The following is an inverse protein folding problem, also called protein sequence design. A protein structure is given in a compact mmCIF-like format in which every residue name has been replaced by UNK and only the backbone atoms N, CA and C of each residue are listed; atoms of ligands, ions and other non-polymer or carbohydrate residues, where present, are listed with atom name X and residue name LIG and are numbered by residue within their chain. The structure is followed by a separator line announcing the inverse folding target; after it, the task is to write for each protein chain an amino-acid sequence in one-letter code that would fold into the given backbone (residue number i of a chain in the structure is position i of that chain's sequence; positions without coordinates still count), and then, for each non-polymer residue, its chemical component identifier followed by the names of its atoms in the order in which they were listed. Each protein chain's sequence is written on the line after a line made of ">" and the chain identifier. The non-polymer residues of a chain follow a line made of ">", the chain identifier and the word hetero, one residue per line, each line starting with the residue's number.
data_IF_980150166560
#
_entry.id   IF_980150166560
#
_cell.length_a   1.000
_cell.length_b   1.000
_cell.length_c   1.000
_cell.angle_alpha   90.00
_cell.angle_beta   90.00
_cell.angle_gamma   90.00
#
_symmetry.space_group_name_H-M   'P 1'
#
loop_
_entity.id
_entity.type
_entity.pdbx_description
1 polymer ?
#
# COMPACT_ATOMS: atom_id res chain seq x y z
N UNK A 1 -13.26 -32.34 -25.41
CA UNK A 1 -14.30 -31.13 -24.11
C UNK A 1 -13.27 -30.83 -22.97
N UNK A 2 -12.34 -29.83 -22.60
CA UNK A 2 -11.94 -29.60 -21.75
C UNK A 2 -12.48 -28.68 -20.73
N UNK A 3 -12.84 -29.07 -19.38
CA UNK A 3 -13.98 -28.15 -18.21
C UNK A 3 -12.97 -26.53 -18.30
N UNK A 4 -13.90 -25.67 -18.54
CA UNK A 4 -13.45 -24.43 -18.05
C UNK A 4 -13.59 -23.94 -16.98
N UNK A 5 -12.16 -24.17 -16.12
CA UNK A 5 -12.09 -22.84 -14.53
C UNK A 5 -13.25 -22.12 -15.03
N UNK A 6 -13.93 -21.44 -14.37
CA UNK A 6 -14.19 -20.09 -14.17
C UNK A 6 -12.90 -19.46 -13.74
N UNK A 7 -12.68 -18.04 -14.85
CA UNK A 7 -11.65 -17.12 -14.20
C UNK A 7 -11.80 -16.41 -13.32
N UNK A 8 -11.10 -16.07 -12.37
CA UNK A 8 -11.56 -15.54 -10.96
C UNK A 8 -11.24 -13.85 -11.11
N UNK A 9 -11.07 -13.19 -12.57
CA UNK A 9 -10.92 -11.91 -12.21
C UNK A 9 -12.06 -11.24 -13.31
N UNK A 10 -13.19 -11.31 -12.91
CA UNK A 10 -14.92 -10.45 -13.27
C UNK A 10 -13.63 -9.11 -14.18
N UNK A 11 -14.25 -9.31 -15.40
CA UNK A 11 -14.23 -7.97 -15.72
C UNK A 11 -14.91 -6.54 -15.84
N UNK A 12 -14.82 -5.33 -16.54
CA UNK A 12 -14.75 -3.73 -16.01
C UNK A 12 -16.79 -3.92 -16.06
N UNK A 13 -16.59 -3.31 -14.87
CA UNK A 13 -18.33 -2.58 -14.64
C UNK A 13 -19.73 -2.82 -15.86
N UNK A 14 -20.44 -3.38 -15.11
CA UNK A 14 -22.07 -2.98 -15.79
C UNK A 14 -23.07 -2.82 -14.96
N UNK A 15 -22.96 -1.57 -13.88
CA UNK A 15 -24.84 -1.91 -13.04
C UNK A 15 -23.83 -0.68 -11.78
N UNK A 16 -23.61 0.14 -11.83
CA UNK A 16 -23.58 1.01 -10.30
C UNK A 16 -24.95 0.94 -9.75
N UNK A 17 -25.49 0.41 -9.36
CA UNK A 17 -26.89 0.17 -8.84
C UNK A 17 -26.54 -0.41 -7.36
N UNK A 18 -25.93 0.15 -6.73
CA UNK A 18 -24.63 -0.21 -5.43
C UNK A 18 -25.73 -0.70 -4.47
N UNK A 19 -25.46 -1.94 -3.87
CA UNK A 19 -25.71 -2.26 -2.21
C UNK A 19 -25.54 -1.13 -0.85
N UNK A 20 -24.95 0.12 -1.71
CA UNK A 20 -24.67 1.34 -0.71
C UNK A 20 -25.43 2.62 -0.67
N UNK A 21 -26.56 2.20 0.27
CA UNK A 21 -27.62 3.42 -0.12
C UNK A 21 -27.44 3.99 1.28
N UNK A 22 -27.97 5.12 1.84
CA UNK A 22 -28.08 5.61 3.34
C UNK A 22 -27.08 6.57 3.68
N UNK A 23 -27.07 7.26 4.76
CA UNK A 23 -25.99 7.77 5.40
C UNK A 23 -24.88 6.95 6.23
N UNK A 24 -23.34 7.01 5.50
CA UNK A 24 -22.44 6.40 6.26
C UNK A 24 -21.64 7.19 7.32
N UNK A 25 -21.91 6.47 8.22
CA UNK A 25 -20.64 7.28 9.60
C UNK A 25 -18.91 6.95 9.50
N UNK A 26 -18.28 7.77 9.46
CA UNK A 26 -16.66 7.15 9.72
C UNK A 26 -16.56 7.33 11.15
N UNK A 27 -15.97 6.51 11.89
CA UNK A 27 -15.14 6.84 13.06
C UNK A 27 -13.98 6.70 12.85
N UNK A 28 -13.14 7.76 13.77
CA UNK A 28 -11.79 7.83 13.47
C UNK A 28 -11.65 8.78 11.62
N UNK A 29 -11.05 10.15 12.11
CA UNK A 29 -10.87 11.13 10.84
C UNK A 29 -9.21 11.23 10.61
N UNK A 30 -8.46 10.56 11.14
CA UNK A 30 -6.64 10.64 10.39
C UNK A 30 -6.84 10.35 8.64
N UNK A 31 -5.50 10.24 8.15
CA UNK A 31 -5.24 10.49 7.39
C UNK A 31 -6.46 9.30 6.48
N UNK A 32 -6.37 7.47 6.86
CA UNK A 32 -7.43 7.31 5.66
C UNK A 32 -9.08 7.18 5.90
N UNK A 33 -9.20 7.55 7.22
CA UNK A 33 -10.84 7.40 7.56
C UNK A 33 -11.56 9.09 6.66
N UNK A 34 -10.55 10.16 6.88
CA UNK A 34 -10.92 11.32 6.07
C UNK A 34 -10.77 11.37 4.67
N UNK A 35 -10.02 10.74 4.03
CA UNK A 35 -10.22 10.42 2.21
C UNK A 35 -10.76 9.67 1.90
N UNK A 36 -11.12 8.75 2.38
CA UNK A 36 -12.85 7.79 2.68
C UNK A 36 -13.97 8.84 2.42
N UNK A 37 -13.61 9.18 3.59
CA UNK A 37 -15.22 10.51 3.56
C UNK A 37 -14.30 11.66 2.75
N UNK A 38 -13.62 12.04 1.81
CA UNK A 38 -13.81 12.78 0.54
C UNK A 38 -14.36 12.35 -0.76
N UNK A 39 -13.54 11.24 -0.92
CA UNK A 39 -14.41 10.06 -1.59
C UNK A 39 -15.77 9.70 -1.69
N UNK A 40 -16.31 9.73 -0.64
CA UNK A 40 -17.84 8.96 -0.58
C UNK A 40 -18.37 10.21 -1.06
N UNK A 41 -18.05 11.66 -0.14
CA UNK A 41 -18.59 12.82 -0.46
C UNK A 41 -18.70 13.28 -1.66
N UNK A 42 -17.56 13.21 -2.60
CA UNK A 42 -17.54 13.38 -3.45
C UNK A 42 -18.34 13.06 -4.67
N UNK A 43 -18.61 11.59 -3.86
CA UNK A 43 -19.62 10.90 -5.24
C UNK A 43 -20.92 10.84 -4.81
N UNK A 44 -21.54 11.99 -3.84
CA UNK A 44 -22.44 12.63 -3.20
C UNK A 44 -23.35 11.66 -2.28
N UNK A 45 -22.55 10.77 -1.10
CA UNK A 45 -23.12 10.10 -0.04
C UNK A 45 -23.27 11.40 1.00
N UNK A 46 -24.19 10.89 1.84
CA UNK A 46 -24.10 11.67 3.18
C UNK A 46 -23.18 11.11 4.09
N UNK A 47 -21.89 12.23 4.74
CA UNK A 47 -20.95 11.54 5.19
C UNK A 47 -21.06 12.11 6.70
N UNK A 48 -21.25 11.22 8.02
CA UNK A 48 -20.84 11.66 9.30
C UNK A 48 -19.40 11.54 9.59
N UNK A 49 -19.54 12.37 10.54
CA UNK A 49 -17.86 12.32 10.85
C UNK A 49 -17.60 12.37 12.52
N UNK A 50 -16.97 11.01 12.84
CA UNK A 50 -17.15 10.53 14.35
C UNK A 50 -15.64 10.76 14.73
N UNK A 51 -14.98 11.67 15.44
CA UNK A 51 -13.45 11.19 16.10
C UNK A 51 -13.33 11.51 18.04
N UNK A 52 -12.38 10.61 18.41
CA UNK A 52 -12.46 11.10 19.27
C UNK A 52 -11.29 12.52 20.12
N UNK A 53 -10.90 13.20 19.11
CA UNK A 53 -10.56 14.25 19.04
C UNK A 53 -11.15 15.24 18.25
N UNK A 54 -12.33 15.99 18.93
CA UNK A 54 -13.49 16.68 18.11
C UNK A 54 -12.72 17.45 17.01
N UNK A 55 -11.77 18.16 17.10
CA UNK A 55 -11.02 18.82 16.51
C UNK A 55 -10.36 18.03 14.97
N UNK A 56 -10.22 16.96 14.95
CA UNK A 56 -9.62 16.41 14.06
C UNK A 56 -11.21 16.38 13.03
N UNK A 57 -12.38 15.48 13.49
CA UNK A 57 -13.78 15.76 13.03
C UNK A 57 -14.20 17.19 12.23
N UNK A 58 -13.64 18.32 12.53
CA UNK A 58 -13.90 19.41 12.36
C UNK A 58 -13.19 19.82 10.91
N UNK A 59 -11.68 19.39 11.26
CA UNK A 59 -10.74 19.80 10.23
C UNK A 59 -10.96 18.40 9.19
N UNK A 60 -11.31 17.61 9.24
CA UNK A 60 -12.00 16.40 8.21
C UNK A 60 -13.24 16.93 7.31
N UNK A 61 -13.99 17.28 8.11
CA UNK A 61 -15.11 18.23 7.43
C UNK A 61 -14.72 19.50 6.69
N UNK A 62 -13.89 20.48 6.93
CA UNK A 62 -13.14 21.64 6.49
C UNK A 62 -12.73 21.10 5.24
N UNK A 63 -12.31 19.41 5.02
CA UNK A 63 -11.99 18.96 4.00
C UNK A 63 -12.25 18.49 2.96
N UNK A 64 -14.05 18.33 3.52
CA UNK A 64 -14.70 18.35 2.17
C UNK A 64 -14.92 16.86 2.82
N UNK A 65 -14.64 15.79 3.96
CA UNK A 65 -14.66 14.56 4.02
C UNK A 65 -16.29 14.43 4.70
N UNK A 66 -17.10 14.99 4.96
CA UNK A 66 -18.36 15.08 5.65
C UNK A 66 -18.81 16.01 6.37
N UNK A 67 -19.59 15.70 7.60
CA UNK A 67 -20.30 17.04 8.54
C UNK A 67 -20.18 15.71 9.74
N UNK A 68 -20.04 17.00 10.95
CA UNK A 68 -20.05 16.58 12.11
C UNK A 68 -21.04 16.44 13.00
N UNK A 69 -22.15 16.45 12.25
CA UNK A 69 -23.51 15.98 12.82
C UNK A 69 -23.74 14.38 13.27
N UNK A 70 -24.46 14.24 14.03
CA UNK A 70 -24.61 12.93 14.70
C UNK A 70 -25.83 12.55 13.57
N UNK A 71 -25.44 10.96 13.01
CA UNK A 71 -25.97 10.44 12.15
C UNK A 71 -27.43 9.47 13.36
N UNK A 72 -28.74 9.84 12.22
CA UNK A 72 -29.99 8.73 13.16
C UNK A 72 -29.49 7.46 13.08
N UNK A 73 -29.48 6.72 14.16
CA UNK A 73 -28.83 5.27 14.37
C UNK A 73 -29.19 4.34 13.32
N UNK A 74 -30.93 4.54 12.97
CA UNK A 74 -31.48 3.34 12.28
C UNK A 74 -31.46 3.79 10.80
N UNK A 75 -30.97 4.99 10.50
CA UNK A 75 -30.66 5.18 8.59
C UNK A 75 -29.43 4.92 8.43
N UNK A 76 -28.74 4.56 9.12
CA UNK A 76 -27.32 4.19 8.96
C UNK A 76 -26.96 3.04 8.69
N UNK A 77 -26.35 2.87 7.41
CA UNK A 77 -26.21 1.55 6.46
C UNK A 77 -24.97 1.30 6.15
N UNK A 78 -23.90 2.17 6.32
CA UNK A 78 -22.53 1.71 6.55
C UNK A 78 -21.57 2.54 7.52
N UNK A 79 -20.87 1.68 8.40
CA UNK A 79 -20.24 2.35 9.42
C UNK A 79 -18.51 1.71 9.35
N UNK A 80 -17.89 2.94 8.92
CA UNK A 80 -16.33 2.49 8.55
C UNK A 80 -15.23 2.89 9.79
N UNK A 81 -14.61 2.27 10.29
CA UNK A 81 -14.42 2.22 11.75
C UNK A 81 -12.46 2.79 11.42
N UNK A 82 -11.84 3.52 11.24
CA UNK A 82 -10.74 4.05 11.01
C UNK A 82 -9.88 4.75 12.08
N UNK A 83 -10.13 4.11 12.78
CA UNK A 83 -9.72 3.96 14.20
C UNK A 83 -7.95 4.00 14.76
N UNK A 84 -6.82 3.92 15.18
CA UNK A 84 -5.36 3.29 15.55
C UNK A 84 -5.54 1.57 15.73
N UNK A 85 -4.76 0.80 15.50
CA UNK A 85 -5.17 -0.46 15.92
C UNK A 85 -5.63 -1.13 16.76
N UNK A 86 -5.28 -0.71 17.96
CA UNK A 86 -5.28 -1.29 19.22
C UNK A 86 -6.87 -0.60 19.86
N UNK A 87 -7.43 -0.05 19.31
CA UNK A 87 -9.14 0.87 19.66
C UNK A 87 -10.11 -0.01 18.72
N UNK A 88 -9.79 -0.52 17.06
CA UNK A 88 -10.71 -1.05 16.59
C UNK A 88 -11.54 -2.03 17.05
N UNK A 89 -10.96 -3.09 17.54
CA UNK A 89 -12.24 -4.12 18.01
C UNK A 89 -13.24 -3.49 18.58
N UNK A 90 -13.25 -2.66 20.15
CA UNK A 90 -13.72 -2.11 20.91
C UNK A 90 -14.47 -1.34 20.22
N UNK A 91 -13.95 0.05 18.98
CA UNK A 91 -14.48 0.90 18.32
C UNK A 91 -16.29 -0.11 17.31
N UNK A 92 -15.74 -1.38 16.78
CA UNK A 92 -16.76 -2.13 16.00
C UNK A 92 -17.36 -2.49 17.02
N UNK A 93 -17.42 -3.11 17.94
CA UNK A 93 -18.13 -3.43 18.81
C UNK A 93 -19.30 -2.47 19.10
N UNK A 94 -19.06 -1.41 19.98
CA UNK A 94 -19.83 -0.17 20.04
C UNK A 94 -20.42 0.41 18.63
N UNK A 95 -19.82 0.27 17.54
CA UNK A 95 -20.26 0.40 16.49
C UNK A 95 -21.87 -0.31 15.91
N UNK A 96 -21.53 -2.03 16.11
CA UNK A 96 -22.67 -2.72 15.86
C UNK A 96 -23.74 -2.57 16.90
N UNK A 97 -23.33 -2.01 18.55
CA UNK A 97 -24.23 -1.75 19.25
C UNK A 97 -25.52 -0.30 18.77
N UNK A 98 -24.78 0.51 18.46
CA UNK A 98 -24.95 1.77 18.12
C UNK A 98 -25.90 2.00 16.63
N UNK A 99 -25.37 1.13 15.62
CA UNK A 99 -26.02 0.82 14.97
C UNK A 99 -26.49 -0.01 13.81
N UNK A 100 -27.71 -0.45 14.53
CA UNK A 100 -28.32 -1.86 14.25
C UNK A 100 -28.61 -2.07 13.46
N UNK A 101 -28.85 -1.44 11.84
CA UNK A 101 -28.86 -1.48 10.84
C UNK A 101 -28.03 -1.73 10.01
N UNK A 102 -26.64 -1.12 10.59
CA UNK A 102 -25.43 -1.02 9.28
C UNK A 102 -24.41 -2.04 9.23
N UNK A 103 -23.89 -2.29 8.02
CA UNK A 103 -22.74 -2.97 8.19
C UNK A 103 -21.66 -2.10 8.62
N UNK A 104 -21.08 -2.81 9.41
CA UNK A 104 -19.46 -2.24 10.06
C UNK A 104 -18.25 -2.53 9.19
N UNK A 105 -17.54 -2.09 8.33
CA UNK A 105 -16.24 -2.22 8.23
C UNK A 105 -15.04 -1.58 8.83
N UNK A 106 -13.84 -2.54 9.48
CA UNK A 106 -12.81 -1.44 9.82
C UNK A 106 -11.77 -1.41 8.32
N UNK A 107 -10.64 -0.47 8.34
CA UNK A 107 -9.35 -0.36 7.70
C UNK A 107 -8.22 -0.71 8.32
N UNK A 108 -8.13 -1.28 8.87
CA UNK A 108 -6.84 -1.31 9.76
C UNK A 108 -6.21 -2.75 9.18
N UNK A 109 -4.54 -2.57 9.31
CA UNK A 109 -3.55 -3.50 7.99
C UNK A 109 -3.85 -4.90 9.08
N UNK A 110 -4.62 -5.43 10.04
CA UNK A 110 -4.64 -6.78 10.55
C UNK A 110 -6.35 -6.97 10.79
N UNK A 111 -6.30 -8.09 10.32
CA UNK A 111 -7.85 -8.99 10.58
C UNK A 111 -8.28 -10.09 11.69
N UNK A 112 -7.20 -10.94 11.46
CA UNK A 112 -7.60 -12.09 12.65
C UNK A 112 -8.14 -11.54 14.07
N UNK A 113 -6.90 -10.68 15.22
CA UNK A 113 -7.12 -10.25 15.95
C UNK A 113 -8.81 -9.55 16.04
N UNK A 114 -9.18 -8.89 14.88
CA UNK A 114 -10.76 -8.27 15.20
C UNK A 114 -11.60 -8.77 15.25
N UNK A 115 -11.44 -9.77 14.26
CA UNK A 115 -12.91 -10.98 13.64
C UNK A 115 -12.62 -11.90 15.43
N UNK A 116 -12.08 -12.38 15.91
CA UNK A 116 -12.05 -13.08 16.94
C UNK A 116 -12.14 -12.66 18.39
N UNK A 117 -12.23 -10.83 18.12
CA UNK A 117 -12.76 -10.22 19.26
C UNK A 117 -14.78 -10.00 19.41
N UNK A 118 -15.16 -10.39 17.95
CA UNK A 118 -16.81 -9.82 17.59
C UNK A 118 -17.57 -10.77 18.51
N UNK A 119 -18.30 -10.49 19.06
CA UNK A 119 -19.46 -11.70 19.16
C UNK A 119 -20.36 -12.27 18.10
N UNK A 120 -20.55 -13.35 17.94
CA UNK A 120 -20.81 -14.23 17.32
C UNK A 120 -22.05 -13.66 16.55
N UNK A 121 -23.05 -12.96 17.62
CA UNK A 121 -24.41 -12.68 17.22
C UNK A 121 -24.49 -11.58 16.17
N UNK A 122 -23.42 -11.01 16.43
CA UNK A 122 -22.97 -9.61 15.71
C UNK A 122 -22.15 -10.10 13.96
N UNK A 123 -21.59 -11.06 14.08
CA UNK A 123 -20.22 -11.51 13.40
C UNK A 123 -20.98 -11.25 12.07
N UNK A 124 -22.37 -11.48 11.47
CA UNK A 124 -22.97 -11.33 10.12
C UNK A 124 -22.75 -10.23 9.65
N UNK A 125 -22.72 -8.72 10.37
CA UNK A 125 -23.11 -7.71 10.11
C UNK A 125 -21.37 -7.12 10.03
N UNK A 126 -20.48 -7.18 10.73
CA UNK A 126 -18.86 -7.44 10.38
C UNK A 126 -18.45 -7.79 9.18
N UNK A 127 -17.77 -6.87 8.31
CA UNK A 127 -16.96 -7.44 7.06
C UNK A 127 -15.59 -6.67 7.58
N UNK A 128 -14.09 -7.42 7.49
CA UNK A 128 -13.29 -6.95 7.91
C UNK A 128 -12.74 -6.27 6.27
N UNK A 129 -12.02 -5.33 6.56
CA UNK A 129 -11.26 -4.73 5.04
C UNK A 129 -10.04 -4.16 5.54
N UNK A 130 -9.27 -4.06 4.59
CA UNK A 130 -7.74 -3.22 4.66
C UNK A 130 -7.71 -2.43 2.93
N UNK A 131 -7.76 -1.01 3.16
CA UNK A 131 -6.77 -0.31 1.92
C UNK A 131 -5.33 -0.22 2.05
N UNK A 132 -4.71 -0.71 1.17
CA UNK A 132 -3.24 -1.26 0.61
C UNK A 132 -2.79 0.38 0.45
N UNK A 133 -3.15 1.24 1.02
CA UNK A 133 -2.95 2.85 0.53
C UNK A 133 -2.50 3.36 2.61
N UNK A 134 -1.15 4.45 2.18
CA UNK A 134 -0.59 4.91 3.30
C UNK A 134 -0.02 6.06 2.86
N UNK A 135 0.20 6.94 3.79
CA UNK A 135 1.52 7.98 3.58
C UNK A 135 2.26 7.98 5.06
N UNK A 136 3.37 8.84 4.33
CA UNK A 136 4.30 9.03 6.00
C UNK A 136 3.54 10.24 6.28
N UNK A 137 2.61 10.76 5.89
CA UNK A 137 1.89 11.96 6.73
C UNK A 137 0.96 11.37 7.09
N UNK A 138 0.44 11.79 8.55
CA UNK A 138 -0.83 11.78 9.24
C UNK A 138 -2.15 12.66 9.43
N UNK A 139 -3.05 12.43 9.90
CA UNK A 139 -3.95 13.35 10.19
C UNK A 139 -4.92 13.71 9.36
N UNK A 140 -5.80 14.99 9.69
CA UNK A 140 -6.76 14.93 8.79
C UNK A 140 -6.77 15.99 7.83
N UNK A 141 -5.46 16.42 7.76
CA UNK A 141 -4.76 18.01 6.93
C UNK A 141 -4.64 17.14 5.60
N UNK A 142 -3.63 16.38 5.55
CA UNK A 142 -3.73 14.98 4.47
C UNK A 142 -4.49 14.20 3.65
N UNK A 143 -5.72 14.54 4.59
CA UNK A 143 -6.51 13.62 3.35
C UNK A 143 -6.69 13.82 1.99
N UNK A 144 -7.26 12.71 1.32
CA UNK A 144 -6.54 12.75 -0.36
C UNK A 144 -8.12 12.03 -0.77
N UNK A 145 -9.16 12.79 -1.56
CA UNK A 145 -10.24 11.60 -2.22
C UNK A 145 -9.74 10.78 -3.12
N UNK A 146 -8.07 10.99 -3.37
CA UNK A 146 -7.78 9.75 -5.20
C UNK A 146 -6.59 9.02 -4.43
N UNK A 147 -6.53 8.95 -2.50
CA UNK A 147 -5.47 8.35 -1.99
C UNK A 147 -5.62 6.58 -2.45
N UNK A 148 -6.99 6.35 -2.63
CA UNK A 148 -6.97 4.71 -3.04
C UNK A 148 -7.14 4.16 -4.20
N UNK A 149 -7.04 5.15 -5.29
CA UNK A 149 -7.31 5.51 -7.09
C UNK A 149 -6.14 4.32 -7.62
N UNK A 150 -6.75 3.27 -8.30
CA UNK A 150 -5.45 1.66 -8.46
C UNK A 150 -5.06 0.95 -6.99
N UNK A 151 -5.48 1.51 -5.74
CA UNK A 151 -4.74 0.81 -4.96
C UNK A 151 -5.71 -0.77 -4.66
N UNK A 152 -4.52 -1.52 -4.28
CA UNK A 152 -5.90 -2.88 -3.46
C UNK A 152 -6.22 -2.48 -2.27
N UNK A 153 -7.54 -2.99 -1.96
CA UNK A 153 -8.57 -2.85 -1.07
C UNK A 153 -8.53 -4.13 -0.85
N UNK A 154 -8.34 -4.92 0.41
CA UNK A 154 -8.80 -6.56 0.86
C UNK A 154 -9.60 -6.23 1.64
N UNK A 155 -10.61 -7.48 1.25
CA UNK A 155 -12.60 -7.59 1.94
C UNK A 155 -11.84 -9.06 2.32
N UNK A 156 -12.53 -9.20 3.61
CA UNK A 156 -11.73 -10.84 4.16
C UNK A 156 -13.22 -10.81 4.60
N UNK A 157 -14.22 -11.38 4.07
CA UNK A 157 -15.88 -12.13 4.44
C UNK A 157 -15.19 -13.63 4.97
N UNK A 158 -16.43 -13.41 5.89
CA UNK A 158 -15.98 -14.81 6.93
C UNK A 158 -17.72 -15.62 6.26
N UNK A 159 -18.02 -16.82 6.51
CA UNK A 159 -18.81 -17.55 6.10
C UNK A 159 -20.21 -16.89 7.13
N UNK A 160 -19.79 -16.61 8.12
CA UNK A 160 -21.65 -15.55 8.82
C UNK A 160 -21.51 -14.30 8.15
N UNK A 161 -21.26 -13.65 7.22
CA UNK A 161 -21.18 -12.13 6.83
C UNK A 161 -22.19 -12.37 5.78
N UNK A 162 -23.78 -11.97 5.72
CA UNK A 162 -24.89 -11.90 4.49
C UNK A 162 -24.33 -10.55 3.62
N UNK A 163 -24.72 -11.75 2.13
CA UNK A 163 -23.99 -11.02 1.01
C UNK A 163 -24.21 -9.75 0.66
N UNK A 164 -25.34 -9.10 1.45
CA UNK A 164 -25.64 -7.62 1.59
C UNK A 164 -24.62 -7.02 2.16
N UNK A 165 -24.16 -7.31 3.00
CA UNK A 165 -23.04 -6.49 3.77
C UNK A 165 -21.80 -6.83 3.15
N UNK A 166 -21.35 -8.16 2.69
CA UNK A 166 -20.11 -7.86 1.43
C UNK A 166 -20.31 -7.48 0.29
N UNK A 167 -21.51 -7.10 -0.12
CA UNK A 167 -21.72 -5.70 -1.39
C UNK A 167 -21.31 -4.21 -0.78
N UNK A 168 -21.82 -3.62 0.72
CA UNK A 168 -21.63 -2.58 0.79
C UNK A 168 -20.11 -1.94 0.79
N UNK A 169 -19.77 -3.57 1.92
CA UNK A 169 -17.99 -3.13 1.39
C UNK A 169 -17.15 -3.39 0.33
N UNK A 170 -17.48 -3.55 -0.32
CA UNK A 170 -17.50 -3.86 -1.79
C UNK A 170 -17.53 -2.47 -2.72
N UNK A 171 -18.80 -2.18 -2.51
CA UNK A 171 -18.67 -0.71 -2.99
C UNK A 171 -18.45 0.63 -2.73
N UNK A 172 -18.11 0.55 -1.25
CA UNK A 172 -17.22 1.60 -0.65
C UNK A 172 -16.02 1.83 -1.21
N UNK A 173 -15.46 0.19 -1.18
CA UNK A 173 -13.75 0.59 -2.32
C UNK A 173 -13.73 0.27 -3.36
N UNK A 174 -15.22 0.14 -4.23
CA UNK A 174 -15.19 0.29 -5.58
C UNK A 174 -15.45 2.14 -5.56
N UNK A 175 -16.30 2.77 -5.03
CA UNK A 175 -16.34 4.41 -5.17
C UNK A 175 -14.80 5.30 -4.99
N UNK A 176 -14.47 4.51 -3.67
CA UNK A 176 -12.91 4.71 -3.50
C UNK A 176 -11.87 4.70 -4.19
N UNK A 177 -12.30 3.93 -5.68
CA UNK A 177 -11.41 3.61 -7.18
C UNK A 177 -10.40 2.39 -6.78
N UNK A 178 -11.10 1.89 -5.66
CA UNK A 178 -9.65 0.82 -5.41
C UNK A 178 -10.04 -0.31 -5.64
N UNK A 179 -8.80 -1.14 -6.18
CA UNK A 179 -9.17 -2.45 -6.83
C UNK A 179 -9.33 -3.79 -5.94
N UNK A 180 -10.55 -4.32 -5.60
CA UNK A 180 -10.65 -4.90 -4.64
C UNK A 180 -10.52 -6.68 -4.91
N UNK A 181 -9.61 -6.79 -3.65
CA UNK A 181 -8.87 -8.21 -3.80
C UNK A 181 -9.61 -9.19 -2.79
N UNK A 182 -9.77 -10.51 -2.40
CA UNK A 182 -10.92 -10.93 -1.34
C UNK A 182 -9.82 -12.11 -1.07
N UNK A 183 -10.09 -12.37 0.19
CA UNK A 183 -8.97 -12.89 1.19
C UNK A 183 -9.82 -13.95 2.22
N UNK A 184 -8.99 -14.62 2.92
CA UNK A 184 -9.31 -15.47 4.10
C UNK A 184 -8.29 -14.28 5.23
N UNK A 185 -9.48 -14.19 6.51
CA UNK A 185 -8.82 -12.82 7.16
C UNK A 185 -7.25 -13.42 8.14
N UNK A 186 -7.88 -15.09 7.57
CA UNK A 186 -5.72 -15.07 8.29
C UNK A 186 -5.07 -15.51 6.84
N UNK A 187 -5.39 -15.74 6.33
CA UNK A 187 -4.59 -15.84 4.68
C UNK A 187 -3.93 -14.21 4.01
N UNK A 188 -4.93 -13.06 4.88
CA UNK A 188 -4.67 -11.73 4.73
C UNK A 188 -3.81 -11.44 5.71
N UNK A 189 -3.20 -11.93 7.02
CA UNK A 189 -2.84 -11.53 7.89
C UNK A 189 -0.84 -12.03 7.58
N UNK A 190 -1.32 -13.45 6.97
CA UNK A 190 -0.10 -13.92 6.32
C UNK A 190 0.42 -13.46 5.24
N UNK A 191 -0.06 -13.16 4.44
CA UNK A 191 0.43 -11.97 2.86
C UNK A 191 1.17 -10.55 3.53
N UNK A 192 0.41 -9.70 4.51
CA UNK A 192 0.79 -8.75 4.85
C UNK A 192 2.02 -8.45 5.64
N UNK A 193 1.94 -10.14 6.50
CA UNK A 193 3.51 -9.99 7.12
C UNK A 193 4.09 -10.31 6.59
N UNK A 194 4.22 -10.86 5.45
CA UNK A 194 5.63 -11.40 4.25
C UNK A 194 5.35 -10.34 3.25
N UNK A 195 4.32 -8.78 2.90
CA UNK A 195 4.63 -8.06 2.20
C UNK A 195 4.70 -6.73 2.48
N UNK A 196 4.27 -6.67 3.85
CA UNK A 196 4.92 -4.71 4.59
C UNK A 196 5.70 -5.13 5.94
N UNK A 197 4.94 -6.44 6.34
CA UNK A 197 6.01 -6.27 7.94
C UNK A 197 7.37 -6.50 7.94
N UNK A 198 7.33 -8.05 7.26
CA UNK A 198 8.74 -8.07 7.29
C UNK A 198 9.52 -7.74 6.69
N UNK A 199 9.86 -6.64 5.53
CA UNK A 199 10.06 -5.84 4.51
C UNK A 199 10.27 -4.26 5.69
N UNK A 200 9.96 -4.20 6.40
CA UNK A 200 9.89 -3.00 7.44
C UNK A 200 10.49 -3.28 8.61
N UNK A 201 10.52 -4.38 9.01
CA UNK A 201 11.61 -5.16 10.11
C UNK A 201 12.77 -5.81 9.37
N UNK A 202 12.90 -5.63 8.53
CA UNK A 202 14.41 -5.85 7.58
C UNK A 202 14.78 -4.25 8.16
N UNK A 203 13.89 -3.56 7.18
CA UNK A 203 14.43 -1.93 7.22
C UNK A 203 15.05 -1.56 8.68
N UNK A 204 14.12 -1.62 9.85
CA UNK A 204 14.80 -1.31 11.26
C UNK A 204 15.94 -1.91 11.76
N UNK A 205 15.68 -3.25 11.20
CA UNK A 205 16.79 -4.04 11.86
C UNK A 205 18.64 -3.71 11.25
N UNK A 206 18.30 -3.24 9.77
CA UNK A 206 19.30 -3.07 9.14
C UNK A 206 19.87 -1.28 10.02
N UNK A 207 18.95 -0.53 10.06
CA UNK A 207 19.20 0.46 10.35
C UNK A 207 19.54 0.85 12.15
N UNK A 208 18.97 -0.11 12.92
CA UNK A 208 19.23 -0.40 13.97
C UNK A 208 20.94 -0.73 14.00
N UNK A 209 21.05 -1.58 13.62
CA UNK A 209 22.51 -2.36 13.13
C UNK A 209 23.72 -1.07 12.94
N UNK A 210 23.96 0.30 12.07
CA UNK A 210 23.95 1.27 12.02
C UNK A 210 24.42 2.41 13.05
N UNK A 211 23.76 1.71 14.33
CA UNK A 211 23.86 2.55 15.64
C UNK A 211 25.33 2.20 15.93
N UNK A 212 25.98 0.89 15.65
CA UNK A 212 27.27 0.73 15.93
C UNK A 212 28.27 0.96 14.99
N UNK A 213 28.13 1.17 13.82
CA UNK A 213 28.87 1.89 13.17
C UNK A 213 29.96 3.04 13.15
N UNK A 214 31.59 3.24 12.84
CA UNK A 214 32.30 4.28 13.32
C UNK A 214 31.39 5.48 12.33
N UNK A 215 31.50 7.14 12.81
CA UNK A 215 30.96 7.85 12.43
C UNK A 215 32.08 8.15 10.88
N UNK A 216 33.20 8.02 10.93
CA UNK A 216 34.08 7.69 9.65
C UNK A 216 33.45 6.99 8.72
N UNK A 217 32.82 6.09 9.00
CA UNK A 217 32.96 5.15 7.94
C UNK A 217 31.25 5.57 7.63
N UNK A 218 30.66 6.25 7.81
CA UNK A 218 29.10 6.45 7.32
C UNK A 218 29.04 7.48 6.28
N UNK A 219 30.01 8.07 6.01
CA UNK A 219 30.22 9.08 4.65
C UNK A 219 30.59 8.25 3.51
N UNK A 220 30.57 6.58 3.51
CA UNK A 220 30.85 5.35 2.61
C UNK A 220 29.18 4.89 2.23
N UNK A 221 28.33 5.87 2.76
CA UNK A 221 26.77 5.27 2.79
C UNK A 221 26.41 5.81 1.25
N UNK A 222 26.13 4.84 0.61
CA UNK A 222 25.73 5.14 -1.08
C UNK A 222 24.33 5.05 -0.75
N UNK A 223 23.39 4.93 -1.88
CA UNK A 223 22.12 5.11 -2.34
C UNK A 223 21.27 4.01 -1.90
N UNK A 224 22.22 2.65 -1.53
CA UNK A 224 21.56 1.08 -1.45
C UNK A 224 21.10 1.02 0.03
N UNK A 225 22.10 1.73 1.01
CA UNK A 225 21.57 1.51 2.37
C UNK A 225 20.62 2.61 2.91
N UNK A 226 20.16 3.99 2.03
CA UNK A 226 19.15 5.07 2.00
C UNK A 226 17.77 4.39 1.88
N UNK A 227 17.88 3.46 0.92
CA UNK A 227 16.82 2.81 0.40
C UNK A 227 16.18 2.05 1.22
N UNK A 228 17.19 0.68 1.58
CA UNK A 228 16.58 -0.17 3.06
C UNK A 228 16.58 0.31 3.94
N UNK A 229 17.28 1.56 4.38
CA UNK A 229 16.41 1.95 5.82
C UNK A 229 15.45 3.30 5.65
N UNK A 230 14.54 3.73 4.47
CA UNK A 230 14.01 4.52 4.65
C UNK A 230 12.82 4.50 5.10
N UNK A 231 12.01 3.15 5.25
CA UNK A 231 10.83 3.16 5.95
C UNK A 231 10.96 2.78 7.21
N UNK A 232 12.07 2.47 7.44
CA UNK A 232 12.67 2.40 8.96
C UNK A 232 12.20 3.47 9.72
N UNK A 233 12.12 4.69 9.46
CA UNK A 233 11.78 6.22 9.47
C UNK A 233 10.33 6.48 10.71
N UNK A 234 9.49 5.06 10.09
CA UNK A 234 8.00 5.44 10.78
C UNK A 234 7.66 5.32 11.94
N UNK A 235 6.88 5.15 12.48
CA UNK A 235 6.08 5.96 13.95
C UNK A 235 6.46 4.73 14.74
N UNK A 236 6.95 4.51 15.40
CA UNK A 236 6.97 3.15 16.23
C UNK A 236 6.28 2.77 17.23
N UNK A 237 4.98 3.79 17.66
CA UNK A 237 3.94 3.26 18.40
C UNK A 237 3.00 3.11 17.58
N UNK A 238 3.08 3.23 16.30
CA UNK A 238 1.86 2.58 15.31
C UNK A 238 2.64 1.55 15.09
N UNK A 239 3.54 1.15 14.48
CA UNK A 239 3.96 -0.58 14.24
C UNK A 239 4.17 -1.26 15.72
N UNK A 240 4.48 -0.92 16.74
CA UNK A 240 4.31 -1.65 17.74
C UNK A 240 3.14 -2.23 17.78
N UNK A 241 1.39 -1.78 17.15
CA UNK A 241 0.34 -1.77 17.44
C UNK A 241 0.16 -2.80 16.45
N UNK A 242 0.62 -2.32 15.08
CA UNK A 242 0.37 -3.46 14.18
C UNK A 242 1.58 -4.70 13.92
N UNK A 243 2.43 -4.73 14.47
CA UNK A 243 3.09 -6.06 14.77
C UNK A 243 2.25 -6.96 16.03
N UNK A 244 2.03 -6.17 16.99
CA UNK A 244 1.31 -6.91 18.01
C UNK A 244 0.27 -7.80 17.87
N UNK A 245 -0.48 -6.76 17.33
CA UNK A 245 -2.06 -7.75 16.40
C UNK A 245 -1.83 -8.66 15.46
N UNK A 246 -0.17 -8.78 14.79
CA UNK A 246 -0.04 -9.67 13.83
C UNK A 246 1.04 -10.57 14.49
N UNK A 247 1.28 -10.98 15.63
CA UNK A 247 2.21 -11.54 15.94
C UNK A 247 3.03 -12.56 15.45
N UNK A 248 2.02 -13.29 15.39
CA UNK A 248 1.79 -14.74 15.27
C UNK A 248 2.80 -15.24 13.65
N UNK A 249 1.57 -14.29 12.79
CA UNK A 249 2.48 -14.32 11.17
C UNK A 249 4.09 -13.65 11.48
N UNK A 250 4.17 -12.61 11.85
CA UNK A 250 5.55 -11.88 11.50
C UNK A 250 6.56 -12.61 12.27
N UNK A 251 6.21 -13.42 13.61
CA UNK A 251 7.20 -14.42 14.10
C UNK A 251 7.58 -16.27 13.28
N UNK A 252 6.20 -16.01 11.99
CA UNK A 252 6.90 -17.32 11.48
C UNK A 252 8.19 -16.82 10.04
N UNK A 253 7.84 -15.68 9.84
CA UNK A 253 8.22 -14.63 8.80
C UNK A 253 9.77 -14.45 9.30
N UNK A 254 9.81 -14.58 10.35
CA UNK A 254 11.40 -14.17 11.13
C UNK A 254 12.28 -15.63 11.38
N UNK A 255 11.43 -16.19 11.66
CA UNK A 255 11.97 -17.56 11.40
C UNK A 255 12.21 -18.19 10.37
N UNK A 256 11.78 -17.61 9.73
CA UNK A 256 12.46 -18.43 7.70
C UNK A 256 13.48 -17.79 7.53
N UNK A 257 13.45 -15.88 7.88
CA UNK A 257 14.49 -15.30 7.93
C UNK A 257 15.62 -15.84 8.43
N UNK A 258 15.67 -16.15 9.54
CA UNK A 258 16.28 -16.33 10.74
C UNK A 258 17.15 -17.85 10.00
N UNK A 259 16.43 -18.69 9.51
CA UNK A 259 17.19 -19.90 8.79
C UNK A 259 17.78 -19.07 7.53
N UNK A 260 17.54 -18.42 6.52
CA UNK A 260 17.95 -17.84 5.31
C UNK A 260 19.35 -17.26 6.16
N UNK A 261 19.46 -16.66 7.58
CA UNK A 261 20.63 -16.32 7.75
C UNK A 261 21.37 -16.87 8.16
N UNK A 262 21.32 -18.38 8.93
CA UNK A 262 21.75 -18.99 9.05
C UNK A 262 22.55 -20.45 7.78
N UNK A 263 21.69 -19.95 6.66
CA UNK A 263 22.44 -20.47 5.47
C UNK A 263 23.34 -19.54 4.77
N UNK A 264 23.05 -18.81 5.00
CA UNK A 264 24.11 -17.69 4.39
C UNK A 264 25.05 -17.69 4.95
N UNK A 265 25.71 -17.64 6.29
CA UNK A 265 26.80 -17.75 7.30
C UNK A 265 27.46 -19.68 6.95
N UNK A 266 26.51 -19.96 6.31
CA UNK A 266 27.43 -21.04 5.89
C UNK A 266 27.58 -21.46 5.29
N UNK A 267 27.60 -20.59 3.50
CA UNK A 267 27.74 -20.74 2.83
C UNK A 267 28.78 -19.61 2.09
N UNK A 268 29.18 -18.30 3.27
CA UNK A 268 30.05 -17.53 2.78
C UNK A 268 31.37 -17.89 2.61
N UNK A 269 31.82 -19.04 2.60
CA UNK A 269 33.64 -19.67 2.47
C UNK A 269 33.36 -20.48 1.11
N UNK A 270 32.25 -20.39 0.60
CA UNK A 270 31.69 -20.98 -0.86
C UNK A 270 31.49 -20.52 -1.89
N UNK A 271 32.16 -19.97 -2.73
CA UNK A 271 31.67 -18.93 -3.69
C UNK A 271 30.83 -19.75 -4.87
N UNK A 272 30.66 -20.96 -5.14
CA UNK A 272 29.57 -21.42 -5.93
C UNK A 272 28.22 -21.54 -5.33
N UNK A 273 28.23 -21.88 -3.94
CA UNK A 273 27.05 -22.31 -3.03
C UNK A 273 26.35 -20.41 -2.59
N UNK A 274 27.36 -19.77 -2.48
CA UNK A 274 27.16 -18.54 -2.51
C UNK A 274 26.65 -17.64 -3.61
N UNK A 275 27.18 -17.90 -4.88
CA UNK A 275 26.08 -17.73 -6.05
C UNK A 275 24.81 -17.64 -6.31
N UNK A 276 24.58 -19.40 -5.90
CA UNK A 276 23.29 -20.09 -5.78
C UNK A 276 22.59 -19.29 -4.73
N UNK A 277 23.26 -19.28 -3.57
CA UNK A 277 21.77 -18.22 -2.58
C UNK A 277 21.69 -16.82 -3.35
N UNK A 278 22.44 -16.01 -3.39
CA UNK A 278 22.44 -14.97 -4.46
C UNK A 278 20.91 -15.02 -5.31
N UNK A 279 21.41 -15.67 -6.31
CA UNK A 279 20.40 -16.57 -7.19
C UNK A 279 19.07 -16.08 -7.22
N UNK A 280 18.64 -16.88 -5.61
CA UNK A 280 17.48 -16.50 -5.17
C UNK A 280 16.90 -15.61 -4.87
N UNK A 281 17.91 -14.77 -3.97
CA UNK A 281 17.41 -13.44 -3.72
C UNK A 281 17.05 -12.68 -5.01
N UNK A 282 17.42 -12.85 -6.29
CA UNK A 282 17.49 -11.94 -7.15
C UNK A 282 16.42 -12.29 -8.19
N UNK A 283 15.70 -13.79 -8.22
CA UNK A 283 14.77 -14.60 -8.29
C UNK A 283 13.27 -14.32 -7.12
N UNK A 284 13.62 -14.16 -6.58
CA UNK A 284 12.28 -13.38 -5.44
C UNK A 284 11.86 -11.99 -5.78
N UNK A 285 13.12 -10.92 -5.85
CA UNK A 285 13.09 -9.98 -6.62
C UNK A 285 11.98 -9.81 -7.68
N UNK A 286 12.95 -10.55 -8.57
CA UNK A 286 11.78 -10.63 -10.12
C UNK A 286 10.54 -10.98 -10.02
N UNK A 287 9.39 -11.99 -8.94
CA UNK A 287 8.61 -12.10 -8.65
C UNK A 287 7.50 -10.72 -8.50
N UNK A 288 7.96 -9.70 -8.35
CA UNK A 288 7.10 -8.96 -7.79
C UNK A 288 6.80 -8.06 -8.91
N UNK A 289 5.24 -7.94 -8.89
CA UNK A 289 4.54 -7.21 -10.21
C UNK A 289 5.07 -5.77 -10.63
N UNK A 290 5.57 -5.08 -11.49
CA UNK A 290 6.00 -4.45 -11.94
C UNK A 290 4.38 -3.38 -11.94
N UNK A 291 4.46 -1.83 -12.07
CA UNK A 291 3.61 -1.29 -11.79
C UNK A 291 2.06 -1.26 -12.60
N UNK A 292 2.08 -2.09 -13.77
CA UNK A 292 0.57 -2.30 -14.02
C UNK A 292 0.39 -4.09 -14.38
N UNK A 293 0.96 -4.51 -13.26
CA UNK A 293 0.88 -6.44 -13.08
C UNK A 293 1.53 -7.06 -14.42
N UNK A 294 2.59 -6.28 -14.96
CA UNK A 294 3.97 -6.83 -15.60
C UNK A 294 4.77 -7.35 -15.32
N UNK A 295 5.81 -8.74 -15.54
CA UNK A 295 6.87 -8.58 -14.80
C UNK A 295 7.91 -7.38 -15.28
N UNK A 296 8.82 -6.94 -14.30
CA UNK A 296 9.41 -6.61 -14.64
C UNK A 296 10.75 -6.89 -15.85
N UNK A 297 10.99 -8.18 -16.40
CA UNK A 297 11.72 -8.38 -17.78
C UNK A 297 10.89 -8.11 -18.49
N UNK A 298 9.86 -7.59 -18.73
CA UNK A 298 8.70 -7.45 -19.76
C UNK A 298 8.85 -5.58 -20.29
N UNK A 299 10.20 -4.97 -19.42
CA UNK A 299 10.61 -3.63 -20.16
C UNK A 299 12.25 -3.91 -19.93
N UNK A 300 12.20 -3.04 -20.94
CA UNK A 300 13.96 -2.69 -20.98
C UNK A 300 14.43 -0.98 -20.20
N UNK A 301 15.46 -1.21 -19.72
CA UNK A 301 15.94 -0.03 -18.66
C UNK A 301 16.52 0.85 -19.77
N UNK A 302 16.41 1.67 -19.95
CA UNK A 302 17.02 2.60 -20.90
C UNK A 302 17.95 3.99 -19.71
N UNK A 303 19.50 4.37 -19.38
CA UNK A 303 20.04 5.07 -18.51
C UNK A 303 20.41 6.72 -19.11
N UNK A 304 20.05 7.45 -18.64
CA UNK A 304 20.39 8.65 -19.71
C UNK A 304 20.95 9.58 -18.55
N UNK A 305 22.23 9.94 -18.77
CA UNK A 305 23.05 10.79 -17.99
C UNK A 305 22.14 12.16 -18.06
N UNK A 306 22.11 12.75 -16.42
CA UNK A 306 21.62 14.48 -16.52
C UNK A 306 22.63 15.18 -15.74
N UNK A 307 23.24 16.32 -16.43
CA UNK A 307 24.30 17.37 -16.03
C UNK A 307 23.70 17.69 -14.68
N UNK A 308 24.24 18.08 -13.49
CA UNK A 308 23.77 18.87 -12.38
C UNK A 308 23.77 20.19 -12.62
N UNK A 309 22.67 20.87 -13.73
CA UNK A 309 22.66 22.30 -13.63
C UNK A 309 21.04 22.69 -13.73
N UNK A 310 21.04 23.69 -12.97
CA UNK A 310 19.59 23.76 -13.46
C UNK A 310 18.66 23.78 -14.19
N UNK A 311 17.22 23.63 -13.93
CA UNK A 311 16.25 22.93 -15.10
C UNK A 311 16.66 21.90 -16.07
N UNK A 312 18.15 21.17 -16.10
CA UNK A 312 18.48 19.90 -16.67
C UNK A 312 17.00 18.59 -16.94
N UNK A 313 17.05 18.19 -15.67
CA UNK A 313 15.70 17.26 -15.51
C UNK A 313 14.52 17.35 -16.00
N UNK A 314 13.95 18.77 -16.17
CA UNK A 314 12.82 19.42 -16.61
C UNK A 314 13.20 19.61 -18.09
N UNK A 315 14.23 19.47 -18.60
CA UNK A 315 14.71 19.49 -20.33
C UNK A 315 14.69 18.22 -20.71
N UNK A 316 14.87 17.23 -19.86
CA UNK A 316 15.09 15.74 -20.16
C UNK A 316 13.46 15.36 -20.07
N UNK A 317 12.64 15.64 -18.91
CA UNK A 317 11.11 14.99 -19.30
C UNK A 317 10.47 15.58 -20.09
N UNK A 318 10.74 16.78 -20.56
CA UNK A 318 10.00 17.19 -22.15
C UNK A 318 10.56 16.57 -23.27
N UNK A 319 12.07 16.61 -22.85
CA UNK A 319 12.55 15.52 -24.45
C UNK A 319 11.92 14.61 -24.58
N UNK A 320 11.64 13.30 -23.69
CA UNK A 320 11.29 11.86 -23.80
C UNK A 320 9.92 12.26 -24.10
N UNK A 321 9.06 13.15 -23.27
CA UNK A 321 7.08 13.05 -23.68
C UNK A 321 7.32 13.39 -24.75
N UNK A 322 8.26 14.33 -26.04
CA UNK A 322 8.21 14.70 -26.78
C UNK A 322 8.68 13.54 -28.10
N UNK A 323 9.33 12.45 -27.16
CA UNK A 323 9.50 11.11 -28.14
C UNK A 323 8.14 10.32 -28.30
N UNK A 324 6.90 10.40 -27.43
CA UNK A 324 5.50 10.12 -27.53
C UNK A 324 5.69 8.56 -27.17
N UNK A 325 6.70 8.38 -26.50
CA UNK A 325 6.68 6.86 -25.93
C UNK A 325 6.71 6.85 -24.45
N UNK A 326 5.95 5.62 -24.03
CA UNK A 326 5.34 5.50 -22.79
C UNK A 326 6.97 4.77 -21.69
N UNK A 327 6.89 5.73 -20.81
CA UNK A 327 7.46 5.31 -19.54
C UNK A 327 7.10 4.71 -18.55
N UNK A 328 7.13 3.25 -18.30
CA UNK A 328 6.50 2.61 -17.64
C UNK A 328 6.94 2.68 -15.57
N UNK A 329 8.37 2.85 -15.83
CA UNK A 329 8.85 3.29 -14.46
C UNK A 329 10.24 3.75 -14.90
N UNK A 330 10.64 4.72 -13.77
CA UNK A 330 11.85 5.50 -13.55
C UNK A 330 12.47 5.68 -12.04
N UNK A 331 13.69 5.80 -12.25
CA UNK A 331 14.80 6.18 -11.09
C UNK A 331 15.20 6.85 -11.45
N UNK A 332 16.19 7.81 -10.17
CA UNK A 332 17.22 8.79 -10.48
C UNK A 332 18.34 8.61 -9.48
N UNK A 333 19.44 8.53 -10.10
CA UNK A 333 20.45 8.37 -8.84
C UNK A 333 21.64 9.68 -9.33
N UNK A 334 21.96 9.75 -7.93
CA UNK A 334 23.13 11.47 -8.07
C UNK A 334 24.15 10.59 -7.62
N UNK A 335 25.13 10.92 -8.04
CA UNK A 335 26.59 10.39 -8.16
C UNK A 335 27.26 11.83 -7.74
N UNK A 336 27.58 11.46 -5.52
CA UNK A 336 27.43 12.86 -5.64
C UNK A 336 29.29 13.35 -5.83
N UNK A 337 30.46 12.12 -6.47
CA UNK A 337 31.40 12.70 -6.59
C UNK A 337 31.79 12.79 -8.29
N UNK A 338 30.42 13.50 -8.98
CA UNK A 338 30.40 13.44 -10.51
C UNK A 338 28.98 14.28 -10.44
N UNK A 339 29.25 15.71 -10.70
CA UNK A 339 28.13 16.35 -11.40
C UNK A 339 27.34 15.98 -12.65
N UNK A 340 27.00 15.31 -12.71
CA UNK A 340 26.22 14.16 -13.15
C UNK A 340 24.85 13.53 -12.37
N UNK A 341 23.85 13.09 -12.76
CA UNK A 341 22.63 12.15 -12.36
C UNK A 341 22.44 11.34 -13.12
N UNK A 342 22.03 10.04 -13.14
CA UNK A 342 21.33 9.02 -13.89
C UNK A 342 19.87 9.15 -14.16
N UNK A 343 19.35 9.65 -14.74
CA UNK A 343 17.57 8.75 -15.09
C UNK A 343 17.68 7.59 -16.11
N UNK A 344 17.49 6.51 -14.97
CA UNK A 344 16.64 4.69 -15.52
C UNK A 344 15.32 5.20 -15.74
N UNK A 345 15.22 4.87 -17.40
CA UNK A 345 13.80 4.26 -17.75
C UNK A 345 13.52 3.41 -18.43
N UNK A 346 12.23 2.77 -17.82
CA UNK A 346 11.79 1.53 -18.47
C UNK A 346 10.49 1.35 -19.37
N UNK A 347 11.00 1.21 -20.13
CA UNK A 347 9.94 1.32 -21.59
C UNK A 347 10.42 -0.12 -22.58
N UNK A 348 9.01 -0.24 -22.78
CA UNK A 348 9.04 -1.32 -23.76
C UNK A 348 10.17 -2.13 -24.68
N UNK A 349 10.52 -2.94 -24.90
CA UNK A 349 11.68 -3.71 -25.69
C UNK A 349 11.44 -2.90 -27.16
N UNK A 350 10.48 -2.59 -27.86
CA UNK A 350 10.27 -2.38 -28.79
C UNK A 350 10.21 -0.72 -29.45
N UNK A 351 10.59 -0.16 -28.00
CA UNK A 351 10.80 1.04 -28.06
C UNK A 351 11.98 1.83 -27.52
N UNK A 352 13.09 0.83 -27.46
CA UNK A 352 14.21 1.22 -27.26
C UNK A 352 14.82 2.16 -27.89
N UNK A 353 14.95 1.46 -28.92
CA UNK A 353 15.67 2.30 -30.08
C UNK A 353 15.26 3.66 -31.02
N UNK A 354 13.74 3.47 -30.69
CA UNK A 354 13.36 4.91 -30.71
C UNK A 354 13.50 6.00 -29.63
N UNK A 355 13.37 5.30 -28.64
CA UNK A 355 14.00 6.63 -27.25
C UNK A 355 15.10 6.99 -27.36
N UNK A 356 16.65 5.90 -27.57
CA UNK A 356 17.75 6.26 -27.82
C UNK A 356 18.14 7.35 -29.18
N UNK A 357 17.31 7.35 -30.41
CA UNK A 357 17.52 7.67 -31.44
C UNK A 357 17.11 9.01 -30.80
N UNK A 358 15.82 9.34 -30.34
CA UNK A 358 15.41 10.71 -30.11
C UNK A 358 16.17 11.49 -29.28
N UNK A 359 16.66 10.97 -28.10
CA UNK A 359 17.48 11.54 -26.91
C UNK A 359 19.26 11.86 -26.94
N UNK A 360 19.65 11.04 -28.22
CA UNK A 360 21.18 11.44 -29.31
C UNK A 360 20.58 12.56 -29.92
N UNK A 361 19.86 12.94 -30.53
CA UNK A 361 19.57 13.78 -31.27
C UNK A 361 18.79 15.30 -30.74
N UNK A 362 18.84 14.95 -29.37
CA UNK A 362 18.54 15.79 -28.40
C UNK A 362 19.91 16.51 -27.40
N UNK A 363 20.68 15.57 -27.68
CA UNK A 363 22.42 15.66 -27.19
C UNK A 363 22.31 15.35 -25.53
N UNK A 364 21.58 14.00 -25.48
CA UNK A 364 21.48 13.13 -24.59
C UNK A 364 22.71 12.50 -24.39
N UNK A 365 23.18 11.49 -23.53
CA UNK A 365 24.16 10.70 -23.39
C UNK A 365 23.08 9.81 -22.98
N UNK A 366 23.17 8.14 -23.47
CA UNK A 366 22.46 7.10 -22.98
C UNK A 366 23.53 5.54 -23.11
N UNK A 367 23.17 5.18 -22.02
CA UNK A 367 23.50 3.43 -21.38
C UNK A 367 22.68 2.77 -22.08
N UNK A 368 22.42 2.05 -23.03
CA UNK A 368 21.51 0.85 -23.05
C UNK A 368 22.19 -0.55 -22.25
N UNK A 369 21.38 -1.42 -22.09
CA UNK A 369 21.53 -2.23 -21.21
C UNK A 369 22.49 -3.68 -22.22
#
# INVERSE_FOLDING_TARGET
>A
MPDATPDPLGGPNSGLNGGLTGPVVIIGTGLVGASIGCALSAAGYRVHLEDRVPSHAIVAAGRGAGVVTAASPDAVRLVVVATPPAHVASVVDDALDRFPQATVTDVASVKSIIIDSIDAADAHRYVGSHPMAGSQFSGPLTADADLFIDRTWVITPTPANAEADIARVRDLATICGARVVWMDPVEHDQAVAQVSHLPHLMSILTAGHLRGVPSDHLPLAGQGIRDVTRIAGSDPGLWRQILWGNRQAVRAELAGVRADLDELLGVLDDPDALEGFLARGRAGARSLPGKHGLSPDAFVTVTIEIPDAAGALARLFTDVDAAGINVEDLSIEHDPSRQYGYLSVAVDPGSVQALADAMRRKGWELHLP
#
